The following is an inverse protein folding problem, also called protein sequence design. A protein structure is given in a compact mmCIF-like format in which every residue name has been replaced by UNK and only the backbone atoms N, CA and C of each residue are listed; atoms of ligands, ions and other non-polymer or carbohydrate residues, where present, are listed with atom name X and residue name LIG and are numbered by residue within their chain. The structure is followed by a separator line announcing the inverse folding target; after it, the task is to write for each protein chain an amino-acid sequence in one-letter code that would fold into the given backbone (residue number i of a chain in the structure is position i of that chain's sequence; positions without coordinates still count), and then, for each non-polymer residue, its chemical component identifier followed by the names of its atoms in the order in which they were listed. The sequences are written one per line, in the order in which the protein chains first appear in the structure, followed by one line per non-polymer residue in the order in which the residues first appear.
data_IF_730665993744
#
_entry.id   IF_730665993744
#
_cell.length_a   1.000
_cell.length_b   1.000
_cell.length_c   1.000
_cell.angle_alpha   90.00
_cell.angle_beta   90.00
_cell.angle_gamma   90.00
#
_symmetry.space_group_name_H-M   'P 1'
#
loop_
_entity.id
_entity.type
_entity.pdbx_description
1 polymer ?
#
# COMPACT_ATOMS: atom_id res chain seq x y z
N UNK A 1 -7.50 -14.18 1.40
CA UNK A 1 -8.24 -13.56 2.31
C UNK A 1 -8.14 -11.92 2.73
N UNK A 2 -9.47 -11.39 3.14
CA UNK A 2 -9.31 -9.60 2.65
C UNK A 2 -9.10 -8.93 3.40
N UNK A 3 -8.51 -8.10 2.49
CA UNK A 3 -7.94 -6.80 2.56
C UNK A 3 -8.46 -5.74 2.85
N UNK A 4 -7.89 -4.83 4.00
CA UNK A 4 -8.74 -3.53 4.70
C UNK A 4 -7.35 -2.56 4.18
N UNK A 5 -8.17 -1.50 3.79
CA UNK A 5 -6.85 -0.15 4.11
C UNK A 5 -7.21 0.72 4.81
N UNK A 6 -6.22 0.98 5.88
CA UNK A 6 -6.52 2.17 6.59
C UNK A 6 -6.85 3.55 5.85
N UNK A 7 -7.51 4.32 6.51
CA UNK A 7 -7.78 5.61 5.80
C UNK A 7 -6.46 6.30 5.32
N UNK A 8 -5.71 6.47 6.58
CA UNK A 8 -4.62 7.03 6.40
C UNK A 8 -3.33 6.74 4.82
N UNK A 9 -3.74 5.57 4.66
CA UNK A 9 -2.80 4.72 3.37
C UNK A 9 -4.16 5.49 1.98
N UNK A 10 -4.67 5.46 1.96
CA UNK A 10 -5.81 6.57 0.91
C UNK A 10 -5.55 7.76 0.64
N UNK A 11 -5.49 8.54 1.94
CA UNK A 11 -5.05 9.45 1.93
C UNK A 11 -3.53 10.29 1.84
N UNK A 12 -2.92 9.09 1.87
CA UNK A 12 -1.38 9.18 1.53
C UNK A 12 -1.01 9.04 -0.02
N UNK A 13 -1.97 7.73 -0.81
CA UNK A 13 -2.12 7.49 -1.89
C UNK A 13 -2.49 8.91 -3.18
N UNK A 14 -4.02 9.23 -2.41
CA UNK A 14 -4.18 10.93 -3.14
C UNK A 14 -3.72 12.03 -2.97
N UNK A 15 -2.91 12.23 -1.76
CA UNK A 15 -1.92 13.28 -2.27
C UNK A 15 -0.74 13.30 -2.90
N UNK A 16 -0.41 11.87 -2.77
CA UNK A 16 0.75 11.84 -3.86
C UNK A 16 -0.11 12.43 -5.13
N UNK A 17 -0.36 11.75 -6.02
CA UNK A 17 -1.14 11.97 -6.98
C UNK A 17 -1.66 13.45 -7.38
N UNK A 18 -2.09 13.82 -6.45
CA UNK A 18 -2.87 15.45 -6.22
C UNK A 18 -1.72 16.23 -6.47
N UNK A 19 -0.38 16.15 -6.14
CA UNK A 19 0.79 16.84 -5.76
C UNK A 19 1.46 16.67 -7.09
N UNK A 20 1.82 15.08 -7.93
CA UNK A 20 2.09 14.82 -9.10
C UNK A 20 1.51 15.62 -10.44
N UNK A 21 0.22 15.35 -10.52
CA UNK A 21 -0.92 16.34 -10.98
C UNK A 21 -0.26 18.08 -11.27
N UNK A 22 0.10 18.57 -9.76
CA UNK A 22 0.28 20.32 -10.09
C UNK A 22 1.70 20.21 -10.50
N UNK A 23 2.34 19.17 -10.47
CA UNK A 23 3.58 19.53 -10.69
C UNK A 23 4.18 19.43 -12.55
N UNK A 24 3.21 18.23 -13.04
CA UNK A 24 2.85 17.55 -14.15
C UNK A 24 2.03 17.93 -15.14
N UNK A 25 2.18 19.13 -15.98
CA UNK A 25 0.95 19.34 -16.92
C UNK A 25 0.81 18.36 -17.92
N UNK A 26 1.53 17.13 -18.07
CA UNK A 26 0.63 16.44 -19.07
C UNK A 26 0.74 15.04 -17.82
N UNK A 27 0.80 14.92 -16.96
CA UNK A 27 -0.34 14.12 -16.36
C UNK A 27 -1.90 14.92 -16.26
N UNK A 28 -2.58 13.67 -16.79
CA UNK A 28 -4.30 13.93 -16.98
C UNK A 28 -4.69 13.13 -15.46
N UNK A 29 -6.18 13.48 -15.14
CA UNK A 29 -6.90 13.08 -14.58
C UNK A 29 -7.03 11.58 -14.37
N UNK A 30 -7.37 11.01 -15.88
CA UNK A 30 -7.78 9.67 -15.98
C UNK A 30 -6.74 8.76 -16.26
N UNK A 31 -5.38 9.18 -16.34
CA UNK A 31 -4.50 8.50 -16.28
C UNK A 31 -4.14 8.11 -15.10
N UNK A 32 -3.99 8.98 -14.09
CA UNK A 32 -3.45 8.70 -12.71
C UNK A 32 -5.38 8.14 -12.13
N UNK A 33 -6.39 8.30 -12.11
CA UNK A 33 -7.52 6.93 -12.10
C UNK A 33 -7.24 5.76 -12.29
N UNK A 34 -6.84 5.45 -13.22
CA UNK A 34 -6.48 4.25 -14.01
C UNK A 34 -4.83 4.17 -13.23
N UNK A 35 -3.77 4.61 -12.68
CA UNK A 35 -2.45 4.02 -11.80
C UNK A 35 -3.94 4.07 -10.53
N UNK A 36 -4.52 4.50 -10.14
CA UNK A 36 -4.77 4.29 -8.46
C UNK A 36 -5.78 3.36 -8.73
N UNK A 37 -6.55 2.97 -9.87
CA UNK A 37 -7.23 1.64 -10.02
C UNK A 37 -6.51 0.58 -9.69
N UNK A 38 -5.16 0.40 -10.56
CA UNK A 38 -4.65 -0.62 -10.61
C UNK A 38 -3.47 -0.88 -9.50
N UNK A 39 -3.36 -0.38 -8.26
CA UNK A 39 -2.87 0.23 -7.39
C UNK A 39 -4.10 -0.46 -6.53
N UNK A 40 -5.79 -0.63 -5.87
CA UNK A 40 -6.56 -1.04 -5.33
C UNK A 40 -6.54 -2.28 -5.45
N UNK A 41 -6.61 -2.68 -7.19
CA UNK A 41 -6.49 -3.58 -7.84
C UNK A 41 -5.79 -4.99 -6.88
N UNK A 42 -4.47 -4.57 -7.31
CA UNK A 42 -3.01 -4.97 -6.93
C UNK A 42 -3.36 -5.26 -5.22
N UNK A 43 -4.12 -4.49 -4.20
CA UNK A 43 -3.54 -4.46 -3.01
C UNK A 43 -4.94 -5.76 -2.64
N UNK A 44 -6.07 -5.61 -3.57
CA UNK A 44 -7.01 -6.63 -3.17
C UNK A 44 -6.43 -8.63 -3.76
N UNK A 45 -5.68 -8.35 -4.48
CA UNK A 45 -5.15 -9.64 -5.01
C UNK A 45 -3.74 -9.83 -4.23
N UNK A 46 -3.66 -8.71 -3.13
CA UNK A 46 -2.35 -9.23 -1.97
C UNK A 46 -2.98 -10.15 -1.11
N UNK A 47 -4.30 -10.00 -0.72
CA UNK A 47 -5.09 -11.13 0.44
C UNK A 47 -4.82 -12.61 -0.27
N UNK A 48 -4.41 -13.34 -1.48
CA UNK A 48 -4.15 -14.53 -2.06
C UNK A 48 -2.75 -15.04 -1.70
N UNK A 49 -2.02 -14.35 -1.16
CA UNK A 49 -0.84 -14.37 -1.47
C UNK A 49 0.77 -13.40 -0.08
N UNK A 50 -0.45 -13.04 0.50
CA UNK A 50 -0.08 -12.09 1.79
C UNK A 50 0.82 -13.15 2.80
N UNK A 51 1.35 -14.15 2.72
CA UNK A 51 2.36 -14.73 3.71
C UNK A 51 3.73 -14.51 2.90
N UNK A 52 3.89 -14.75 1.66
CA UNK A 52 5.12 -14.70 0.75
C UNK A 52 6.20 -13.71 1.09
N UNK A 53 5.42 -12.23 1.01
CA UNK A 53 6.10 -11.43 1.71
C UNK A 53 7.05 -11.15 3.00
N UNK A 54 8.14 -10.53 2.66
CA UNK A 54 9.36 -10.52 4.16
C UNK A 54 8.40 -9.17 4.85
N UNK A 55 9.39 -9.51 6.08
CA UNK A 55 9.48 -7.95 6.97
C UNK A 55 9.66 -7.27 6.23
N UNK A 56 9.40 -6.09 6.61
CA UNK A 56 9.94 -4.53 6.09
C UNK A 56 11.36 -4.81 6.61
N UNK A 57 12.62 -3.88 5.77
CA UNK A 57 13.89 -3.93 6.37
C UNK A 57 14.40 -2.32 6.21
N UNK A 58 14.02 -1.84 5.73
CA UNK A 58 14.20 -0.39 5.20
C UNK A 58 14.00 1.04 6.32
N UNK A 59 12.38 0.92 6.16
CA UNK A 59 11.84 1.80 7.25
C UNK A 59 11.95 1.76 8.60
N UNK A 60 12.71 2.24 9.26
CA UNK A 60 12.64 1.92 10.74
C UNK A 60 11.00 2.10 11.86
N UNK A 61 10.09 2.38 11.31
CA UNK A 61 8.72 2.80 11.74
C UNK A 61 7.98 1.07 11.60
N UNK A 62 8.14 1.04 10.57
CA UNK A 62 8.00 -0.37 9.89
C UNK A 62 8.17 -1.75 10.28
N UNK A 63 9.55 -1.59 10.34
CA UNK A 63 10.58 -2.62 11.39
C UNK A 63 10.18 -2.80 12.76
N UNK A 64 9.53 -1.85 13.34
CA UNK A 64 9.62 -1.81 14.87
C UNK A 64 8.40 -2.14 15.29
N UNK A 65 7.31 -1.84 14.13
CA UNK A 65 5.98 -2.71 14.63
C UNK A 65 5.98 -4.34 13.55
N UNK A 66 7.02 -4.86 13.65
CA UNK A 66 7.17 -5.98 12.39
C UNK A 66 6.11 -6.08 11.22
N UNK A 67 5.82 -5.06 10.28
CA UNK A 67 4.88 -4.74 8.79
C UNK A 67 5.85 -5.95 8.15
N UNK A 68 5.00 -6.78 7.39
CA UNK A 68 5.42 -6.92 6.02
C UNK A 68 5.20 -5.78 4.95
N UNK A 69 6.11 -6.45 4.00
CA UNK A 69 6.20 -5.24 2.89
C UNK A 69 6.16 -6.03 1.92
N UNK A 70 4.69 -4.84 1.23
CA UNK A 70 4.31 -5.24 -0.25
C UNK A 70 4.85 -4.60 -1.00
N UNK A 71 5.46 -4.21 -2.38
CA UNK A 71 5.99 -3.22 -3.15
C UNK A 71 5.45 -3.69 -4.34
N UNK A 72 4.17 -2.57 -5.12
CA UNK A 72 3.75 -2.82 -6.34
C UNK A 72 4.31 -1.04 -7.29
N UNK A 73 4.63 -1.50 -8.50
CA UNK A 73 5.83 -0.42 -9.05
C UNK A 73 6.51 0.16 -8.35
N UNK A 74 6.25 1.37 -8.36
CA UNK A 74 7.10 2.48 -7.03
C UNK A 74 6.54 2.85 -5.82
N UNK A 75 5.66 2.37 -5.16
CA UNK A 75 5.27 2.11 -4.22
C UNK A 75 5.22 0.88 -3.29
N UNK A 76 5.61 1.19 -2.11
CA UNK A 76 5.94 0.48 -0.50
C UNK A 76 4.41 0.09 -0.11
N UNK A 77 4.58 -0.76 0.18
CA UNK A 77 2.98 -0.79 1.21
C UNK A 77 3.04 -1.68 2.31
N UNK A 78 3.12 -1.20 3.34
CA UNK A 78 3.05 -1.66 5.19
C UNK A 78 2.02 -2.34 5.53
N UNK A 79 2.18 -3.68 5.55
CA UNK A 79 0.34 -4.31 6.43
C UNK A 79 1.10 -5.56 7.45
N UNK A 80 -0.13 -6.36 8.02
CA UNK A 80 0.15 -7.34 8.86
C UNK A 80 -1.17 -8.30 8.73
N UNK A 81 -1.00 -9.21 8.64
CA UNK A 81 -2.06 -10.15 8.70
C UNK A 81 -2.14 -10.90 10.21
N UNK A 82 -3.88 -10.41 10.68
CA UNK A 82 -4.76 -10.77 11.13
C UNK A 82 -5.73 -11.83 11.56
N UNK A 83 -5.35 -12.67 12.48
CA UNK A 83 -6.73 -13.52 13.02
C UNK A 83 -8.23 -12.81 13.36
N UNK A 84 -9.16 -12.95 13.05
CA UNK A 84 -10.12 -12.80 13.83
C UNK A 84 -10.57 -14.25 14.82
N UNK A 85 -11.77 -13.51 15.83
CA UNK A 85 -12.17 -14.68 17.11
C UNK A 85 -13.24 -16.29 16.19
N UNK A 86 -13.47 -15.78 14.66
CA UNK A 86 -14.07 -17.16 14.11
C UNK A 86 -12.61 -17.41 13.58
N UNK A 87 -11.37 -17.84 13.25
CA UNK A 87 -10.20 -17.69 12.46
C UNK A 87 -10.20 -17.74 11.74
N UNK A 88 -10.87 -16.60 10.75
CA UNK A 88 -10.53 -15.71 9.56
C UNK A 88 -9.28 -14.72 9.46
N UNK A 89 -8.87 -15.15 8.49
CA UNK A 89 -7.56 -14.22 8.15
C UNK A 89 -7.90 -13.03 7.22
N UNK A 90 -7.43 -12.02 7.80
CA UNK A 90 -7.71 -10.38 7.25
C UNK A 90 -6.27 -10.40 7.13
N UNK A 91 -5.97 -9.36 6.13
CA UNK A 91 -4.72 -8.61 5.81
C UNK A 91 -5.20 -6.92 6.02
N UNK A 92 -4.16 -6.09 6.43
CA UNK A 92 -4.70 -4.89 6.98
C UNK A 92 -3.37 -4.54 6.70
N UNK A 93 -3.31 -2.92 5.64
CA UNK A 93 -2.33 -2.38 5.23
C UNK A 93 -2.62 -1.14 5.78
N UNK A 94 -1.60 -0.78 6.19
CA UNK A 94 -1.31 0.09 7.56
C UNK A 94 -0.75 1.53 7.10
N UNK A 95 0.32 1.26 6.10
CA UNK A 95 0.63 2.54 5.70
C UNK A 95 1.22 2.43 4.18
N UNK A 96 1.59 3.24 3.53
CA UNK A 96 2.22 3.68 2.33
C UNK A 96 3.21 4.56 1.94
N UNK A 97 4.06 4.10 1.09
CA UNK A 97 5.29 5.47 0.80
C UNK A 97 5.80 5.17 -0.31
N UNK A 98 6.12 5.97 -1.26
CA UNK A 98 6.65 6.17 -2.30
C UNK A 98 8.25 5.77 -2.69
N UNK A 99 8.74 4.93 -3.39
CA UNK A 99 10.14 4.11 -3.31
C UNK A 99 11.10 5.38 -3.61
N UNK A 100 10.97 6.51 -3.94
CA UNK A 100 11.95 7.37 -4.06
C UNK A 100 11.91 8.24 -2.29
N UNK A 101 11.26 7.80 -1.70
CA UNK A 101 10.67 8.44 -0.05
C UNK A 101 10.96 7.31 0.60
N UNK A 102 11.35 6.27 0.34
CA UNK A 102 11.38 4.88 1.67
C UNK A 102 12.95 4.45 1.71
N UNK A 103 12.99 5.40 3.07
CA UNK A 103 14.22 4.94 4.07
C UNK A 103 14.34 4.51 4.92
#
# INVERSE_FOLDING_TARGET
MDVYIDKSVHSKITDFYEAAMKNHITLDETTINRKICRIYEALEALGNYAYIYSLARLNQDWIDKEYREYIFEDIHFAYQIYERYDGTKIVRIHDVCHSLLYK
#
